data_IF_719960810986
#
_entry.id   IF_719960810986
#
_cell.length_a   1.000
_cell.length_b   1.000
_cell.length_c   1.000
_cell.angle_alpha   90.00
_cell.angle_beta   90.00
_cell.angle_gamma   90.00
#
_symmetry.space_group_name_H-M   'P 1'
#
loop_
_entity.id
_entity.type
_entity.pdbx_description
1 polymer ?
#
# COMPACT_ATOMS: atom_id res chain seq x y z
N UNK A 1 33.44 43.80 -11.33
CA UNK A 1 33.33 43.46 -10.44
C UNK A 1 32.74 44.31 -9.58
N UNK A 2 31.12 44.36 -9.13
CA UNK A 2 30.61 45.63 -8.47
C UNK A 2 30.30 44.18 -7.43
N UNK A 3 30.40 44.18 -6.02
CA UNK A 3 29.74 43.68 -4.91
C UNK A 3 28.51 43.70 -4.70
N UNK A 4 27.52 43.14 -4.30
CA UNK A 4 26.38 43.52 -4.08
C UNK A 4 26.10 43.65 -2.71
N UNK A 5 25.70 44.22 -1.68
CA UNK A 5 25.01 44.53 -0.82
C UNK A 5 23.89 43.82 -0.31
N UNK A 6 23.73 42.86 0.32
CA UNK A 6 22.75 42.34 0.98
C UNK A 6 23.12 40.99 1.83
N UNK A 7 24.57 40.42 1.08
CA UNK A 7 24.86 39.36 2.09
C UNK A 7 25.41 38.78 3.43
N UNK A 8 25.87 40.54 3.51
CA UNK A 8 26.35 40.30 5.16
C UNK A 8 25.20 40.89 6.19
N UNK A 9 24.36 41.69 6.05
CA UNK A 9 23.15 42.07 6.17
C UNK A 9 21.93 40.98 6.78
N UNK A 10 22.12 39.76 6.06
CA UNK A 10 21.15 38.57 6.15
C UNK A 10 21.98 37.48 7.12
N UNK A 11 23.18 37.32 7.27
CA UNK A 11 24.42 36.60 8.34
C UNK A 11 24.03 37.21 9.67
N UNK A 12 23.86 38.70 9.52
CA UNK A 12 23.90 39.45 11.05
C UNK A 12 22.46 39.08 11.69
N UNK A 13 21.28 39.07 10.83
CA UNK A 13 20.02 38.81 11.20
C UNK A 13 20.01 37.30 11.60
N UNK A 14 20.75 36.28 10.83
CA UNK A 14 20.51 35.04 11.57
C UNK A 14 21.50 34.90 12.98
N UNK A 15 22.92 35.77 13.16
CA UNK A 15 23.01 34.99 14.28
C UNK A 15 22.61 36.30 15.33
N UNK A 16 21.30 37.19 15.41
CA UNK A 16 20.59 37.48 16.47
C UNK A 16 19.74 36.79 16.68
N UNK A 17 19.24 35.94 15.82
CA UNK A 17 17.85 35.40 16.23
C UNK A 17 18.39 33.52 16.88
N UNK A 18 19.49 33.43 17.00
CA UNK A 18 20.03 32.38 17.60
C UNK A 18 20.59 32.59 19.10
N UNK A 19 20.89 34.00 19.28
CA UNK A 19 21.32 34.23 20.53
C UNK A 19 19.76 34.59 21.28
N UNK A 20 19.05 34.81 20.57
CA UNK A 20 17.81 34.97 21.44
C UNK A 20 17.08 33.75 21.85
N UNK A 21 17.23 33.04 20.93
CA UNK A 21 17.08 31.82 21.30
C UNK A 21 17.59 30.80 22.86
N UNK A 22 18.89 31.22 22.89
CA UNK A 22 19.91 30.17 23.92
C UNK A 22 19.15 31.32 25.19
N UNK A 23 19.04 32.54 25.13
CA UNK A 23 18.44 33.34 26.13
C UNK A 23 17.13 33.18 26.75
N UNK A 24 16.23 32.01 26.25
CA UNK A 24 15.15 32.03 26.74
C UNK A 24 14.79 30.47 27.50
N UNK A 25 15.86 30.04 27.68
CA UNK A 25 16.41 27.85 28.01
C UNK A 25 16.45 28.55 29.80
N UNK A 26 16.92 29.22 30.37
CA UNK A 26 17.25 29.86 32.21
C UNK A 26 16.58 30.16 32.58
N UNK A 27 15.25 29.75 32.59
CA UNK A 27 14.20 30.19 33.57
C UNK A 27 12.75 29.39 33.86
N UNK A 28 13.59 28.11 34.76
CA UNK A 28 12.41 27.21 35.17
C UNK A 28 12.83 26.25 36.14
N UNK A 29 13.73 26.79 37.36
CA UNK A 29 13.54 26.07 38.63
C UNK A 29 13.10 26.78 39.83
N UNK A 30 12.62 25.82 40.33
CA UNK A 30 11.89 25.86 42.03
C UNK A 30 10.41 26.29 41.94
N UNK A 31 9.00 25.72 42.45
CA UNK A 31 9.07 25.31 43.97
C UNK A 31 8.73 24.22 44.02
N UNK A 32 9.19 23.94 45.19
CA UNK A 32 8.24 22.92 46.45
C UNK A 32 7.11 23.40 47.48
N UNK A 33 6.23 23.34 47.92
CA UNK A 33 6.38 22.77 49.15
C UNK A 33 5.66 21.28 49.67
N UNK A 34 6.65 21.11 50.60
CA UNK A 34 6.43 19.34 51.82
C UNK A 34 4.93 19.29 52.55
N UNK A 35 4.99 18.30 52.58
CA UNK A 35 3.91 17.64 54.28
C UNK A 35 4.40 16.12 54.23
N UNK A 36 4.33 15.68 55.57
CA UNK A 36 5.26 14.82 55.99
C UNK A 36 4.31 14.18 56.71
N UNK A 37 4.71 12.60 56.87
CA UNK A 37 4.18 11.69 58.03
C UNK A 37 4.01 10.86 57.75
N UNK A 38 4.58 9.57 57.98
CA UNK A 38 5.67 9.27 59.14
C UNK A 38 5.15 7.87 59.39
N UNK A 39 6.49 7.32 59.67
CA UNK A 39 6.19 5.57 60.88
C UNK A 39 6.11 4.37 59.83
N UNK A 40 6.77 3.22 59.88
CA UNK A 40 8.21 2.53 60.19
C UNK A 40 8.21 1.01 59.74
N UNK A 41 9.16 0.54 59.60
CA UNK A 41 9.88 -0.60 59.75
C UNK A 41 10.41 -1.67 58.49
N UNK A 42 11.58 -1.79 58.07
CA UNK A 42 12.48 -3.25 57.66
C UNK A 42 11.97 -4.39 58.51
N UNK A 43 12.57 -5.57 58.01
CA UNK A 43 14.04 -5.35 57.06
C UNK A 43 14.53 -7.33 56.21
N UNK A 44 15.10 -6.42 55.10
CA UNK A 44 16.10 -7.03 54.80
C UNK A 44 16.04 -8.74 54.73
N UNK A 45 16.17 -9.23 53.24
CA UNK A 45 17.45 -9.94 52.99
C UNK A 45 18.21 -10.22 51.89
N UNK A 46 19.01 -9.69 51.44
CA UNK A 46 20.14 -9.81 51.22
C UNK A 46 20.60 -10.58 50.26
N UNK A 47 21.70 -9.97 49.11
CA UNK A 47 22.01 -10.49 47.88
C UNK A 47 22.97 -11.59 47.66
N UNK A 48 23.10 -12.00 46.60
CA UNK A 48 24.69 -12.35 45.73
C UNK A 48 25.02 -12.19 44.22
N UNK A 49 26.35 -11.45 44.15
CA UNK A 49 26.11 -10.95 42.86
C UNK A 49 26.67 -11.63 41.64
N UNK A 50 26.85 -11.48 40.33
CA UNK A 50 27.51 -11.78 39.24
C UNK A 50 27.50 -10.64 38.74
N UNK A 51 28.55 -9.95 37.68
CA UNK A 51 28.76 -9.68 36.16
C UNK A 51 29.04 -10.49 35.17
N UNK A 52 29.49 -9.77 34.24
CA UNK A 52 28.48 -8.50 33.47
C UNK A 52 27.96 -9.34 31.90
N UNK A 53 27.53 -8.60 31.08
CA UNK A 53 26.86 -8.79 29.57
C UNK A 53 25.78 -9.09 28.91
N UNK A 54 24.65 -8.96 28.71
CA UNK A 54 24.41 -8.99 27.30
C UNK A 54 23.12 -8.34 26.94
N UNK A 55 22.69 -7.85 25.72
CA UNK A 55 21.63 -6.59 25.06
C UNK A 55 20.68 -6.80 25.69
N UNK A 56 19.40 -5.40 25.73
CA UNK A 56 18.32 -4.92 26.11
C UNK A 56 17.35 -6.66 25.92
N UNK A 57 16.63 -7.18 27.13
CA UNK A 57 15.66 -7.73 26.85
C UNK A 57 14.78 -7.01 27.10
N UNK A 58 13.44 -6.66 26.21
CA UNK A 58 11.99 -6.27 26.55
C UNK A 58 11.51 -7.37 27.20
N UNK A 59 10.45 -6.54 28.08
CA UNK A 59 10.06 -7.76 29.01
C UNK A 59 9.15 -8.33 27.82
N UNK A 60 9.36 -9.68 28.59
CA UNK A 60 8.37 -10.56 27.50
C UNK A 60 6.94 -11.23 28.06
N UNK A 61 6.04 -11.12 27.79
CA UNK A 61 5.32 -12.24 28.16
C UNK A 61 4.95 -13.25 28.30
N UNK A 62 4.51 -14.05 28.66
CA UNK A 62 4.74 -15.60 28.86
C UNK A 62 4.30 -16.47 27.94
N UNK A 63 5.20 -16.91 26.99
CA UNK A 63 5.26 -17.37 25.60
C UNK A 63 5.41 -19.26 26.01
N UNK A 64 4.40 -19.75 25.15
CA UNK A 64 4.58 -21.52 25.71
C UNK A 64 5.50 -22.06 24.71
N UNK A 65 5.97 -22.67 25.29
CA UNK A 65 6.70 -24.23 24.09
C UNK A 65 6.52 -24.51 22.98
N UNK A 66 5.07 -24.70 22.65
CA UNK A 66 4.54 -25.17 21.69
C UNK A 66 3.85 -24.06 21.18
N UNK A 67 4.33 -22.48 21.16
CA UNK A 67 4.36 -21.45 20.29
C UNK A 67 5.82 -21.41 19.57
N UNK A 68 6.76 -21.14 20.37
CA UNK A 68 8.46 -21.39 19.97
C UNK A 68 8.33 -22.40 18.86
N UNK A 69 7.89 -23.57 19.36
CA UNK A 69 8.21 -24.62 18.29
C UNK A 69 7.38 -24.45 16.76
N UNK A 70 6.08 -23.88 17.13
CA UNK A 70 5.05 -23.67 15.83
C UNK A 70 6.04 -22.73 14.81
N UNK A 71 6.67 -21.75 15.09
CA UNK A 71 7.32 -20.44 14.74
C UNK A 71 8.38 -21.02 14.05
N UNK A 72 9.01 -21.72 14.66
CA UNK A 72 10.01 -22.74 13.75
C UNK A 72 10.02 -23.65 13.27
N UNK A 73 9.02 -24.17 13.07
CA UNK A 73 8.33 -24.91 11.91
C UNK A 73 8.08 -24.34 10.52
N UNK A 74 7.47 -23.11 10.75
CA UNK A 74 6.81 -22.10 9.81
C UNK A 74 7.85 -21.72 8.94
N UNK A 75 8.97 -20.87 9.90
CA UNK A 75 10.72 -20.43 9.54
C UNK A 75 11.41 -21.60 8.37
N UNK A 76 11.12 -22.67 8.78
CA UNK A 76 12.06 -23.74 8.21
C UNK A 76 11.44 -24.21 7.08
N UNK A 77 10.08 -23.92 6.94
CA UNK A 77 9.70 -24.67 5.73
C UNK A 77 9.98 -23.69 4.42
N UNK A 78 9.98 -24.30 3.05
CA UNK A 78 10.59 -23.45 2.23
C UNK A 78 9.24 -23.35 0.65
N UNK A 79 8.29 -24.21 1.23
CA UNK A 79 7.23 -23.81 0.25
C UNK A 79 6.24 -23.55 0.57
N UNK A 80 5.19 -22.42 -0.06
CA UNK A 80 3.98 -21.77 0.40
C UNK A 80 3.09 -22.75 1.08
N UNK A 81 3.10 -24.25 0.18
CA UNK A 81 2.30 -25.55 0.67
C UNK A 81 2.44 -26.06 1.99
N UNK A 82 3.65 -26.11 2.92
CA UNK A 82 4.36 -26.67 3.90
C UNK A 82 4.35 -25.36 5.01
N UNK A 83 4.38 -24.01 4.60
CA UNK A 83 3.84 -23.25 5.48
C UNK A 83 2.22 -23.22 5.80
N UNK A 84 1.48 -23.54 4.78
CA UNK A 84 0.30 -23.39 5.44
C UNK A 84 -0.07 -24.79 6.05
N UNK A 85 0.49 -25.61 5.94
CA UNK A 85 0.41 -27.15 6.00
C UNK A 85 -0.61 -28.07 5.33
N UNK A 86 -0.76 -27.73 4.20
CA UNK A 86 -1.70 -28.24 3.41
C UNK A 86 -0.67 -29.29 2.00
N UNK A 87 -1.34 -30.42 1.05
CA UNK A 87 -0.69 -30.79 0.33
C UNK A 87 -0.57 -30.01 -1.05
N UNK A 88 0.38 -29.86 -2.08
CA UNK A 88 0.16 -29.54 -3.65
C UNK A 88 -1.43 -29.68 -4.01
N UNK A 89 -1.67 -30.58 -3.58
CA UNK A 89 -3.45 -30.97 -4.23
C UNK A 89 -4.26 -30.22 -3.58
N UNK A 90 -4.20 -29.49 -2.56
CA UNK A 90 -5.38 -28.75 -1.45
C UNK A 90 -5.97 -27.50 -2.66
N UNK A 91 -7.60 -28.25 -2.00
CA UNK A 91 -8.49 -26.86 -2.57
C UNK A 91 -8.22 -25.77 -2.08
N UNK A 92 -9.18 -24.61 -2.52
CA UNK A 92 -8.88 -23.55 -2.03
C UNK A 92 -9.66 -23.27 -0.74
N UNK A 93 -10.63 -24.41 -0.46
CA UNK A 93 -11.68 -24.06 0.78
C UNK A 93 -10.86 -24.49 2.27
N UNK A 94 -9.53 -25.57 1.79
CA UNK A 94 -8.80 -25.74 2.56
C UNK A 94 -7.74 -25.07 3.15
N UNK A 95 -7.13 -24.77 2.25
CA UNK A 95 -5.86 -23.16 2.08
C UNK A 95 -6.75 -22.21 3.22
N UNK A 96 -7.91 -21.76 2.75
CA UNK A 96 -8.51 -20.48 3.35
C UNK A 96 -8.70 -21.39 5.30
N UNK A 97 -9.48 -22.89 5.40
CA UNK A 97 -9.16 -23.49 6.92
C UNK A 97 -8.17 -23.37 7.44
N UNK A 98 -6.47 -23.51 6.66
CA UNK A 98 -5.45 -23.94 6.94
C UNK A 98 -4.83 -22.67 7.71
N UNK A 99 -5.09 -21.33 6.81
CA UNK A 99 -4.54 -20.03 6.95
C UNK A 99 -5.64 -19.26 8.07
N UNK A 100 -6.63 -19.61 7.69
CA UNK A 100 -7.44 -19.26 9.69
C UNK A 100 -7.30 -20.11 10.89
N UNK A 101 -6.98 -20.81 11.06
CA UNK A 101 -5.98 -21.84 11.87
C UNK A 101 -4.93 -21.37 12.56
N UNK A 102 -3.74 -20.90 11.29
CA UNK A 102 -2.39 -20.87 11.60
C UNK A 102 -2.37 -19.42 11.79
N UNK A 103 -3.23 -18.47 11.30
CA UNK A 103 -3.35 -17.07 11.69
C UNK A 103 -4.14 -16.50 13.50
N UNK A 104 -4.98 -17.60 13.89
CA UNK A 104 -5.26 -17.19 14.74
C UNK A 104 -4.08 -17.78 16.25
N UNK A 105 -3.34 -18.30 15.96
CA UNK A 105 -1.99 -18.70 16.78
C UNK A 105 -0.96 -18.29 16.21
N UNK A 106 -1.03 -17.24 15.60
CA UNK A 106 0.34 -16.31 15.04
C UNK A 106 -0.15 -15.32 15.59
N UNK A 107 -1.36 -14.21 15.58
CA UNK A 107 -2.20 -13.45 15.84
C UNK A 107 -0.53 -12.39 16.86
N UNK A 108 -0.05 -11.65 16.93
CA UNK A 108 0.31 -10.66 17.60
C UNK A 108 -0.21 -10.73 19.09
N UNK A 109 -1.52 -10.31 19.57
CA UNK A 109 -2.26 -10.40 20.27
C UNK A 109 -2.20 -11.93 21.24
N UNK A 110 -2.07 -12.96 20.70
CA UNK A 110 -1.97 -14.52 21.37
C UNK A 110 -0.76 -14.78 20.90
N UNK A 111 0.07 -14.41 20.46
CA UNK A 111 1.45 -15.32 20.53
C UNK A 111 2.43 -14.40 20.58
N UNK A 112 3.26 -13.97 21.49
CA UNK A 112 4.83 -13.14 21.88
C UNK A 112 5.81 -13.74 21.98
N UNK A 113 5.53 -15.16 21.12
CA UNK A 113 7.14 -15.86 20.69
C UNK A 113 8.23 -15.01 20.13
N UNK A 114 9.83 -15.08 20.04
CA UNK A 114 10.03 -14.56 19.56
C UNK A 114 10.26 -14.89 17.74
N UNK A 115 10.16 -13.88 17.17
CA UNK A 115 9.98 -14.18 15.42
C UNK A 115 8.66 -14.95 15.19
N UNK A 116 7.27 -14.80 16.12
CA UNK A 116 6.04 -15.32 15.22
C UNK A 116 5.68 -13.61 14.34
N UNK A 117 5.99 -12.65 14.70
CA UNK A 117 5.66 -11.46 13.49
C UNK A 117 6.49 -12.47 12.29
N UNK A 118 7.79 -12.71 12.29
CA UNK A 118 8.30 -13.19 10.63
C UNK A 118 7.28 -14.60 10.22
N UNK A 119 7.03 -15.44 11.46
CA UNK A 119 6.17 -16.62 10.54
C UNK A 119 4.55 -16.31 10.23
N UNK A 120 3.87 -15.05 11.04
CA UNK A 120 2.69 -14.40 10.80
C UNK A 120 2.84 -13.57 9.15
N UNK A 121 3.72 -13.27 8.72
CA UNK A 121 4.19 -12.93 7.97
C UNK A 121 4.30 -13.93 6.55
N UNK A 122 5.14 -15.40 7.00
CA UNK A 122 5.18 -15.88 6.00
C UNK A 122 4.23 -16.66 5.35
N UNK A 123 2.97 -17.06 6.58
CA UNK A 123 1.70 -17.41 6.15
C UNK A 123 0.38 -16.45 5.87
N UNK A 124 0.76 -15.07 5.88
CA UNK A 124 0.14 -14.26 5.14
C UNK A 124 0.48 -13.95 3.54
N UNK A 125 2.11 -14.23 2.84
CA UNK A 125 2.41 -14.68 1.76
C UNK A 125 2.03 -15.82 1.48
N UNK A 126 2.18 -16.81 1.98
CA UNK A 126 1.48 -18.17 1.04
C UNK A 126 0.38 -18.05 0.95
N UNK A 127 -0.81 -17.59 1.62
CA UNK A 127 -2.00 -17.71 1.65
C UNK A 127 -2.44 -16.44 0.56
N UNK A 128 -1.94 -15.32 0.20
CA UNK A 128 -1.69 -14.40 -0.46
C UNK A 128 -1.79 -14.65 -1.98
N UNK A 129 -0.93 -16.06 -2.40
CA UNK A 129 -0.44 -16.42 -3.58
C UNK A 129 -1.83 -17.81 -3.28
N UNK A 130 -1.51 -18.51 -2.83
CA UNK A 130 -2.39 -19.82 -2.83
C UNK A 130 -3.76 -19.63 -2.47
N UNK A 131 -4.36 -18.50 -2.73
CA UNK A 131 -5.93 -18.57 -2.95
C UNK A 131 -6.21 -18.07 -4.04
N UNK A 132 -5.65 -17.58 -4.60
CA UNK A 132 -5.83 -17.10 -5.84
C UNK A 132 -5.41 -17.62 -6.89
N UNK A 133 -6.13 -18.55 -7.94
CA UNK A 133 -5.73 -19.80 -8.92
C UNK A 133 -4.86 -18.96 -9.75
N UNK A 134 -5.20 -17.82 -10.26
CA UNK A 134 -3.77 -17.32 -11.31
C UNK A 134 -2.29 -17.29 -10.84
N UNK A 135 -2.36 -16.82 -9.01
CA UNK A 135 -1.43 -16.74 -8.65
C UNK A 135 -0.66 -18.05 -8.15
N UNK A 136 -1.80 -18.79 -7.95
CA UNK A 136 -1.20 -20.52 -7.96
C UNK A 136 -0.57 -21.08 -8.52
N UNK A 137 -1.28 -20.90 -9.98
CA UNK A 137 -0.65 -21.55 -11.23
C UNK A 137 0.57 -20.62 -11.60
N UNK A 138 0.95 -19.48 -11.37
CA UNK A 138 2.23 -18.65 -11.46
C UNK A 138 3.48 -19.58 -10.77
N UNK A 139 3.21 -19.34 -9.52
CA UNK A 139 3.84 -20.33 -8.72
C UNK A 139 4.21 -21.32 -8.66
N UNK A 140 3.44 -22.46 -9.03
CA UNK A 140 3.47 -23.28 -9.34
C UNK A 140 4.12 -23.97 -10.44
N UNK A 141 4.62 -23.01 -11.17
CA UNK A 141 5.31 -23.21 -12.54
C UNK A 141 6.65 -22.74 -12.35
N UNK A 142 6.74 -21.55 -11.80
CA UNK A 142 8.49 -20.74 -11.30
C UNK A 142 8.71 -20.44 -9.90
N UNK A 143 7.65 -20.90 -9.36
CA UNK A 143 8.33 -20.83 -8.18
C UNK A 143 8.64 -19.48 -7.11
N UNK A 144 9.08 -18.97 -6.07
CA UNK A 144 9.39 -17.65 -5.52
C UNK A 144 10.25 -16.75 -6.38
N UNK A 145 10.61 -17.61 -7.25
CA UNK A 145 12.25 -16.45 -7.95
C UNK A 145 11.78 -16.02 -9.48
N UNK A 146 9.81 -16.28 -9.52
CA UNK A 146 9.42 -15.83 -10.88
C UNK A 146 9.76 -14.36 -10.90
N UNK A 147 10.26 -14.20 -12.30
CA UNK A 147 10.38 -12.61 -13.05
C UNK A 147 8.80 -11.97 -13.02
N UNK A 148 8.75 -11.36 -12.37
CA UNK A 148 7.75 -10.34 -12.24
C UNK A 148 7.43 -9.97 -14.00
N UNK A 149 6.29 -10.73 -14.57
CA UNK A 149 6.08 -10.46 -15.72
C UNK A 149 5.15 -9.27 -15.47
N UNK A 150 5.05 -8.17 -15.83
CA UNK A 150 4.25 -7.05 -16.27
C UNK A 150 3.14 -7.84 -17.48
N UNK A 151 2.43 -8.45 -16.76
CA UNK A 151 1.32 -9.13 -17.71
C UNK A 151 0.18 -7.90 -18.14
N UNK A 152 0.25 -6.86 -18.97
CA UNK A 152 -0.54 -6.36 -19.75
C UNK A 152 -1.44 -6.84 -19.91
N UNK A 153 -2.69 -6.10 -19.44
CA UNK A 153 -4.14 -5.89 -20.16
C UNK A 153 -5.30 -6.88 -19.31
N UNK A 154 -5.69 -6.51 -18.42
CA UNK A 154 -7.93 -6.23 -18.90
C UNK A 154 -8.17 -6.25 -17.53
N UNK A 155 -8.75 -4.61 -17.72
CA UNK A 155 -10.00 -4.51 -16.75
C UNK A 155 -9.77 -4.90 -14.88
N UNK A 156 -9.09 -3.85 -14.16
CA UNK A 156 -9.67 -3.15 -13.18
C UNK A 156 -8.14 -2.27 -12.03
N UNK A 157 -9.37 -1.47 -11.55
CA UNK A 157 -9.13 -0.07 -11.29
C UNK A 157 -7.91 -0.09 -10.35
N UNK A 158 -6.84 0.68 -10.18
CA UNK A 158 -5.63 0.69 -9.78
C UNK A 158 -5.58 -0.16 -8.35
N UNK A 159 -5.28 -1.56 -8.13
CA UNK A 159 -4.55 -2.25 -6.94
C UNK A 159 -3.52 -2.85 -7.21
N UNK A 160 -2.66 -2.10 -7.03
CA UNK A 160 -0.88 -2.61 -7.19
C UNK A 160 -0.69 -3.21 -6.18
N UNK A 161 -0.90 -4.29 -5.36
CA UNK A 161 -0.33 -5.32 -4.36
C UNK A 161 1.12 -4.43 -4.77
N UNK A 162 2.48 -3.67 -4.23
CA UNK A 162 3.70 -3.49 -3.89
C UNK A 162 3.59 -4.68 -2.36
N UNK A 163 3.70 -5.76 -2.81
CA UNK A 163 3.85 -7.16 -2.15
C UNK A 163 4.45 -7.00 -0.29
N UNK A 164 4.82 -5.63 -0.06
CA UNK A 164 5.00 -4.64 1.36
C UNK A 164 3.84 -3.58 1.73
N UNK A 165 3.04 -3.59 0.78
CA UNK A 165 1.69 -2.60 1.45
C UNK A 165 0.96 -3.22 2.36
N UNK A 166 0.42 -4.41 2.33
CA UNK A 166 -0.76 -4.86 2.96
C UNK A 166 -0.24 -5.83 3.63
N UNK A 167 -0.62 -5.10 5.30
CA UNK A 167 -0.07 -6.08 5.88
C UNK A 167 -0.84 -7.49 6.18
N UNK A 168 -0.39 -8.24 6.48
CA UNK A 168 -1.23 -9.61 7.14
C UNK A 168 -2.51 -9.77 7.91
N UNK A 169 -2.40 -9.02 8.42
CA UNK A 169 -3.34 -7.93 9.67
C UNK A 169 -4.58 -7.63 8.76
N UNK A 170 -4.23 -6.47 7.73
CA UNK A 170 -5.02 -5.79 7.06
C UNK A 170 -5.73 -7.49 5.85
N UNK A 171 -4.92 -8.32 5.53
CA UNK A 171 -5.27 -9.44 4.79
C UNK A 171 -6.50 -9.79 5.46
N UNK A 172 -6.28 -10.80 6.54
CA UNK A 172 -6.84 -10.90 7.89
C UNK A 172 -8.32 -10.36 8.06
N UNK A 173 -7.88 -9.06 8.36
CA UNK A 173 -9.59 -8.19 8.80
C UNK A 173 -10.33 -7.94 7.18
N UNK A 174 -9.73 -7.70 6.37
CA UNK A 174 -10.24 -8.00 4.67
C UNK A 174 -11.17 -9.05 4.51
N UNK A 175 -10.32 -10.03 5.32
CA UNK A 175 -11.32 -11.52 4.48
C UNK A 175 -12.03 -12.04 5.65
N UNK A 176 -11.64 -11.56 6.78
CA UNK A 176 -12.14 -12.47 7.59
C UNK A 176 -12.71 -11.56 9.05
N UNK A 177 -12.84 -9.95 9.02
CA UNK A 177 -13.16 -9.02 10.26
C UNK A 177 -14.34 -8.48 9.72
N UNK A 178 -15.44 -9.31 8.32
CA UNK A 178 -16.26 -8.94 8.36
C UNK A 178 -17.76 -9.78 9.29
N UNK A 179 -17.41 -10.81 10.25
CA UNK A 179 -17.75 -11.71 10.89
C UNK A 179 -18.13 -12.28 12.41
N UNK A 180 -17.84 -11.48 13.19
CA UNK A 180 -18.34 -11.38 14.74
C UNK A 180 -18.16 -10.45 15.52
N UNK A 181 -19.77 -9.94 15.63
CA UNK A 181 -20.00 -8.90 16.65
C UNK A 181 -20.40 -10.26 17.89
N UNK A 182 -19.49 -10.49 18.93
CA UNK A 182 -19.94 -10.87 20.32
C UNK A 182 -21.51 -10.86 20.44
N UNK A 183 -22.06 -11.88 20.23
CA UNK A 183 -23.30 -11.76 20.66
C UNK A 183 -23.42 -12.01 22.36
N UNK A 184 -23.32 -10.62 22.84
CA UNK A 184 -22.96 -10.36 24.44
C UNK A 184 -24.61 -9.96 24.59
N UNK A 185 -24.95 -11.02 26.01
CA UNK A 185 -25.98 -11.20 26.84
C UNK A 185 -26.34 -9.61 27.38
N UNK A 186 -27.97 -9.37 27.29
CA UNK A 186 -28.36 -8.45 28.30
C UNK A 186 -29.74 -9.34 28.71
N UNK A 187 -30.26 -8.73 30.10
CA UNK A 187 -31.30 -9.98 30.54
C UNK A 187 -32.90 -9.35 30.38
N UNK A 188 -33.67 -9.91 30.34
CA UNK A 188 -35.07 -10.06 30.73
C UNK A 188 -35.63 -8.81 31.21
N UNK A 189 -36.31 -7.86 30.80
CA UNK A 189 -37.71 -7.29 31.64
C UNK A 189 -38.59 -7.12 30.36
N UNK A 190 -40.40 -7.46 31.28
CA UNK A 190 -41.56 -7.30 30.99
C UNK A 190 -41.76 -5.55 30.00
N UNK A 191 -43.24 -5.28 29.52
CA UNK A 191 -44.41 -6.27 29.50
C UNK A 191 -44.53 -5.57 28.17
N UNK A 192 -45.81 -5.97 26.97
CA UNK A 192 -47.33 -6.60 26.95
C UNK A 192 -47.28 -6.81 26.19
N UNK A 193 -48.58 -7.51 25.71
CA UNK A 193 -49.64 -7.59 24.72
C UNK A 193 -49.58 -7.21 23.71
N UNK A 194 -50.05 -7.79 22.84
CA UNK A 194 -50.99 -9.19 22.22
C UNK A 194 -51.38 -8.81 20.70
N UNK A 195 -52.03 -10.11 20.39
CA UNK A 195 -53.04 -10.31 18.95
C UNK A 195 -52.33 -10.68 18.10
N UNK A 196 -51.99 -12.10 17.75
CA UNK A 196 -51.43 -12.93 16.23
C UNK A 196 -53.38 -12.86 15.48
N UNK A 197 -52.96 -12.37 14.53
CA UNK A 197 -53.72 -13.30 13.40
C UNK A 197 -53.02 -12.98 11.92
N UNK A 198 -52.18 -14.18 11.72
CA UNK A 198 -52.77 -15.38 10.19
C UNK A 198 -53.03 -14.24 8.90
N UNK A 199 -51.74 -14.24 8.38
CA UNK A 199 -52.15 -14.60 6.98
C UNK A 199 -50.67 -14.86 6.10
N UNK A 200 -50.87 -16.90 6.47
CA UNK A 200 -50.10 -17.18 5.30
C UNK A 200 -51.15 -17.65 4.54
N UNK A 201 -50.83 -16.53 3.27
CA UNK A 201 -51.43 -16.89 2.28
C UNK A 201 -50.14 -17.36 1.18
N UNK A 202 -50.63 -18.36 0.49
CA UNK A 202 -49.51 -19.35 -0.41
C UNK A 202 -49.03 -18.46 -1.38
N UNK A 203 -47.56 -18.15 -0.66
CA UNK A 203 -46.20 -17.79 -1.77
C UNK A 203 -45.63 -19.11 -1.89
N UNK A 204 -46.07 -18.94 -3.22
CA UNK A 204 -45.85 -20.42 -4.32
C UNK A 204 -43.80 -20.38 -4.75
N UNK A 205 -43.51 -20.96 -4.49
CA UNK A 205 -42.01 -21.31 -4.61
C UNK A 205 -41.00 -20.43 -4.88
N UNK A 206 -41.56 -19.64 -5.50
CA UNK A 206 -40.57 -18.57 -6.65
C UNK A 206 -40.68 -17.59 -5.75
N UNK A 207 -41.29 -17.18 -3.70
CA UNK A 207 -41.42 -16.18 -3.44
C UNK A 207 -39.99 -16.14 -2.62
N UNK A 208 -39.47 -16.85 -2.61
CA UNK A 208 -38.28 -17.38 -1.80
C UNK A 208 -36.95 -16.12 -3.09
N UNK A 209 -37.32 -16.56 -4.01
CA UNK A 209 -36.20 -15.41 -4.77
C UNK A 209 -36.27 -14.02 -4.47
N UNK A 210 -37.29 -13.21 -3.98
CA UNK A 210 -37.55 -12.32 -4.17
C UNK A 210 -37.00 -11.07 -3.25
N UNK A 211 -36.34 -12.02 -2.47
CA UNK A 211 -35.11 -11.19 -1.53
C UNK A 211 -33.92 -11.40 -2.45
N UNK A 212 -33.69 -11.83 -3.33
CA UNK A 212 -32.09 -11.60 -4.18
C UNK A 212 -33.08 -10.56 -5.21
N UNK A 213 -33.98 -10.30 -5.62
CA UNK A 213 -34.60 -9.12 -6.25
C UNK A 213 -33.44 -7.82 -6.17
N UNK A 214 -33.80 -7.33 -5.00
CA UNK A 214 -32.53 -5.98 -4.75
C UNK A 214 -31.55 -6.27 -4.89
N UNK A 215 -30.85 -7.22 -4.69
CA UNK A 215 -29.50 -7.55 -4.71
C UNK A 215 -28.62 -7.58 -6.38
N UNK A 216 -30.10 -8.15 -6.89
CA UNK A 216 -29.87 -8.54 -8.87
C UNK A 216 -30.42 -7.48 -9.05
N UNK A 217 -31.09 -6.31 -8.88
CA UNK A 217 -30.43 -4.96 -9.11
C UNK A 217 -30.10 -4.44 -9.18
N UNK A 218 -29.40 -4.23 -7.92
CA UNK A 218 -28.18 -3.45 -7.80
C UNK A 218 -26.84 -4.33 -8.84
N UNK A 219 -27.12 -5.84 -8.89
CA UNK A 219 -25.74 -6.29 -9.61
C UNK A 219 -26.35 -5.87 -11.17
N UNK A 220 -27.25 -5.83 -11.60
CA UNK A 220 -28.15 -5.24 -12.80
C UNK A 220 -27.37 -3.99 -13.20
N UNK A 221 -27.72 -2.70 -12.47
CA UNK A 221 -27.22 -1.05 -12.23
C UNK A 221 -25.46 -1.19 -12.27
N UNK A 222 -25.67 -2.07 -11.27
CA UNK A 222 -23.66 -2.23 -11.47
C UNK A 222 -23.24 -2.33 -13.50
N UNK A 223 -23.59 -3.84 -13.62
CA UNK A 223 -23.35 -3.96 -14.90
C UNK A 223 -23.86 -3.08 -15.89
N UNK A 224 -24.85 -2.13 -15.80
CA UNK A 224 -25.47 -1.15 -16.77
C UNK A 224 -24.49 -0.26 -16.46
N UNK A 225 -24.00 0.07 -15.59
CA UNK A 225 -23.22 1.72 -15.20
C UNK A 225 -21.76 1.48 -15.53
N UNK A 226 -21.48 0.58 -16.36
CA UNK A 226 -19.77 0.67 -16.89
C UNK A 226 -20.28 1.73 -17.66
N UNK A 227 -19.24 2.64 -17.72
CA UNK A 227 -19.26 4.38 -18.23
C UNK A 227 -18.51 3.57 -19.65
N UNK A 228 -19.38 3.71 -20.69
CA UNK A 228 -18.55 3.80 -21.90
C UNK A 228 -17.87 4.63 -22.16
N UNK A 229 -16.32 4.38 -21.36
CA UNK A 229 -15.01 5.18 -21.24
C UNK A 229 -15.04 6.23 -22.74
N UNK A 230 -15.01 7.39 -22.82
CA UNK A 230 -15.38 7.31 -24.65
C UNK A 230 -13.58 7.26 -24.85
N UNK A 231 -13.94 6.83 -25.86
CA UNK A 231 -13.26 5.87 -27.16
C UNK A 231 -12.12 7.10 -27.23
N UNK A 232 -10.15 7.47 -26.46
CA UNK A 232 -10.04 8.78 -26.82
C UNK A 232 -9.83 8.59 -28.59
N UNK A 233 -9.96 9.58 -29.33
CA UNK A 233 -9.63 9.78 -30.84
C UNK A 233 -8.22 9.50 -31.29
N UNK A 234 -7.07 9.34 -30.26
CA UNK A 234 -5.56 9.41 -30.90
C UNK A 234 -4.89 8.68 -29.18
N UNK A 235 -3.84 7.71 -30.11
CA UNK A 235 -3.14 7.44 -29.20
C UNK A 235 -1.39 7.95 -29.10
N UNK A 236 -0.44 7.51 -28.06
CA UNK A 236 0.49 8.18 -27.88
C UNK A 236 1.49 7.77 -28.35
N UNK A 237 1.46 6.24 -28.96
CA UNK A 237 2.40 5.44 -29.34
C UNK A 237 1.34 4.45 -30.89
N UNK A 238 2.54 3.94 -32.17
CA UNK A 238 1.64 3.75 -33.02
C UNK A 238 0.35 2.52 -32.47
N UNK A 239 -0.63 2.47 -33.11
CA UNK A 239 -1.28 0.88 -33.23
C UNK A 239 -1.93 0.74 -34.78
N UNK A 240 -2.04 -0.09 -35.13
CA UNK A 240 -2.70 -0.90 -36.25
C UNK A 240 -3.85 0.00 -36.46
N UNK A 241 -4.76 0.65 -35.48
CA UNK A 241 -5.88 1.55 -35.37
C UNK A 241 -5.49 2.77 -35.77
N UNK A 242 -4.62 3.68 -34.78
CA UNK A 242 -3.79 4.77 -34.72
C UNK A 242 -2.56 5.00 -35.33
N UNK A 243 -2.54 4.64 -37.19
CA UNK A 243 -1.55 4.59 -37.68
C UNK A 243 -0.96 5.80 -38.30
N UNK A 244 -1.62 7.05 -38.46
CA UNK A 244 -1.80 8.54 -38.85
C UNK A 244 -0.59 9.57 -37.87
N UNK A 245 0.16 9.38 -38.17
CA UNK A 245 1.25 10.48 -36.75
C UNK A 245 0.64 11.79 -37.04
N UNK A 246 0.49 12.87 -36.39
CA UNK A 246 0.24 13.98 -36.02
C UNK A 246 1.20 14.62 -35.07
N UNK A 247 1.47 16.19 -34.98
CA UNK A 247 1.89 17.01 -33.66
C UNK A 247 0.94 17.82 -33.31
N UNK A 248 1.19 18.32 -32.10
CA UNK A 248 0.14 19.04 -31.62
C UNK A 248 0.66 20.66 -32.00
N UNK A 249 0.07 21.67 -32.14
CA UNK A 249 -0.11 22.86 -32.78
C UNK A 249 -0.12 23.97 -32.46
N UNK A 250 -1.61 23.65 -31.98
CA UNK A 250 -2.03 24.71 -31.06
C UNK A 250 -1.70 26.29 -30.02
N UNK A 251 -2.31 27.25 -30.05
CA UNK A 251 -1.40 28.23 -29.22
C UNK A 251 -1.54 27.64 -27.82
N UNK A 252 -2.66 26.93 -27.12
CA UNK A 252 -2.48 26.85 -25.51
C UNK A 252 -2.01 25.57 -24.93
N UNK A 253 -1.44 25.04 -26.10
CA UNK A 253 -0.42 23.47 -25.76
C UNK A 253 0.64 23.06 -26.35
N UNK A 254 1.63 22.76 -25.53
CA UNK A 254 2.52 22.44 -25.78
C UNK A 254 2.87 22.20 -27.10
N UNK A 255 3.93 22.92 -28.45
CA UNK A 255 3.83 22.43 -29.92
C UNK A 255 4.89 21.07 -30.13
N UNK A 256 4.64 20.61 -31.05
CA UNK A 256 5.30 19.75 -31.34
C UNK A 256 5.40 18.13 -30.60
N UNK A 257 4.33 18.19 -29.86
CA UNK A 257 4.14 16.57 -29.26
C UNK A 257 3.61 15.64 -29.99
N UNK A 258 4.04 14.32 -30.18
CA UNK A 258 3.83 13.47 -31.19
C UNK A 258 2.40 12.63 -30.73
N UNK A 259 1.70 12.28 -31.62
CA UNK A 259 0.32 11.43 -31.08
C UNK A 259 -0.12 10.75 -32.62
N UNK A 260 -1.23 9.93 -32.50
CA UNK A 260 -1.62 9.10 -33.88
C UNK A 260 -3.07 8.84 -33.51
N UNK A 261 -3.58 8.94 -34.95
CA UNK A 261 -4.73 9.18 -35.21
C UNK A 261 -5.15 7.94 -36.23
N UNK A 262 -6.95 7.85 -36.43
CA UNK A 262 -7.02 7.48 -36.90
C UNK A 262 -7.41 8.09 -38.53
N UNK A 263 -7.54 7.33 -39.32
CA UNK A 263 -7.14 7.83 -41.00
C UNK A 263 -8.48 9.13 -41.18
N UNK A 264 -9.41 9.14 -40.28
CA UNK A 264 -10.70 9.45 -40.65
C UNK A 264 -10.52 11.03 -39.26
N UNK A 265 -10.06 11.03 -38.43
CA UNK A 265 -9.95 11.84 -37.56
C UNK A 265 -10.15 13.49 -38.22
N UNK A 266 -9.74 13.67 -39.27
CA UNK A 266 -9.47 14.82 -40.23
C UNK A 266 -11.27 15.37 -40.26
N UNK A 267 -11.95 13.85 -40.57
CA UNK A 267 -13.22 14.78 -41.27
C UNK A 267 -14.07 14.61 -39.94
N UNK A 268 -13.97 14.08 -38.36
CA UNK A 268 -14.35 13.79 -37.26
C UNK A 268 -13.89 15.04 -36.55
N UNK A 269 -12.82 16.05 -36.33
CA UNK A 269 -12.54 16.43 -35.02
C UNK A 269 -11.77 18.16 -35.43
N UNK A 270 -11.34 18.18 -37.11
CA UNK A 270 -10.86 19.57 -37.27
C UNK A 270 -11.58 20.52 -38.11
N UNK A 271 -13.00 19.53 -38.70
CA UNK A 271 -14.36 20.49 -38.79
C UNK A 271 -13.89 22.36 -37.99
N UNK A 272 -13.96 21.62 -37.02
CA UNK A 272 -13.84 23.29 -36.01
C UNK A 272 -12.79 22.85 -35.05
N UNK A 273 -12.25 24.22 -34.94
CA UNK A 273 -11.25 24.63 -34.79
C UNK A 273 -11.08 24.14 -32.76
N UNK A 274 -12.05 24.56 -31.96
CA UNK A 274 -12.18 23.83 -30.71
C UNK A 274 -12.41 22.74 -30.61
N UNK A 275 -13.08 21.70 -31.44
CA UNK A 275 -12.78 19.77 -31.39
C UNK A 275 -11.26 19.73 -31.29
N UNK A 276 -10.40 20.44 -32.24
CA UNK A 276 -8.94 20.14 -32.34
C UNK A 276 -8.31 20.73 -31.59
N UNK A 277 -8.46 21.96 -30.40
CA UNK A 277 -7.90 22.04 -29.27
C UNK A 277 -8.27 20.99 -28.20
N UNK A 278 -9.56 20.86 -28.26
CA UNK A 278 -10.12 19.96 -26.69
C UNK A 278 -8.95 18.41 -27.33
N UNK A 279 -9.36 17.79 -28.35
CA UNK A 279 -8.08 16.96 -28.78
C UNK A 279 -6.82 17.33 -28.38
N UNK A 280 -5.95 18.06 -28.67
CA UNK A 280 -4.55 18.18 -28.38
C UNK A 280 -4.80 18.63 -26.78
N UNK A 281 -5.10 19.59 -26.08
CA UNK A 281 -5.19 19.20 -25.01
C UNK A 281 -5.31 18.21 -23.93
N UNK A 282 -5.94 17.26 -24.70
CA UNK A 282 -5.81 15.47 -23.66
C UNK A 282 -5.00 15.36 -24.44
N UNK A 283 -4.15 15.36 -25.33
CA UNK A 283 -2.77 14.46 -25.81
C UNK A 283 -1.81 15.50 -25.16
N UNK A 284 -1.68 17.01 -24.61
CA UNK A 284 -0.97 17.39 -23.77
C UNK A 284 -1.56 16.50 -22.54
N UNK A 285 -2.39 16.34 -21.78
CA UNK A 285 -2.40 16.05 -20.91
C UNK A 285 -2.16 14.59 -20.44
N UNK A 286 -2.49 13.53 -21.51
CA UNK A 286 -1.76 12.58 -21.37
C UNK A 286 -0.54 12.49 -22.10
N UNK A 287 0.39 13.06 -22.20
CA UNK A 287 1.90 13.30 -22.39
C UNK A 287 2.38 13.68 -21.27
N UNK A 288 1.84 14.61 -20.61
CA UNK A 288 2.19 14.94 -19.17
C UNK A 288 2.27 13.77 -18.02
N UNK A 289 1.30 13.12 -18.31
CA UNK A 289 0.67 12.35 -17.33
C UNK A 289 1.98 11.34 -17.63
N UNK A 290 2.34 10.38 -18.79
CA UNK A 290 3.00 9.27 -19.03
C UNK A 290 4.37 9.72 -18.41
N UNK A 291 5.36 11.08 -19.02
CA UNK A 291 6.16 11.49 -17.99
C UNK A 291 6.00 12.14 -17.09
N UNK A 292 4.76 12.51 -16.12
CA UNK A 292 4.74 12.43 -14.89
C UNK A 292 5.24 10.67 -13.99
N UNK A 293 4.25 9.90 -14.51
CA UNK A 293 4.50 8.23 -14.03
C UNK A 293 5.71 7.65 -14.74
N UNK A 294 6.15 8.05 -15.69
CA UNK A 294 7.57 7.48 -15.64
C UNK A 294 8.83 8.12 -15.05
N UNK A 295 8.19 9.76 -14.46
CA UNK A 295 9.91 10.46 -13.55
C UNK A 295 9.68 9.69 -12.45
N UNK A 296 8.03 9.14 -11.99
CA UNK A 296 8.25 8.73 -10.41
C UNK A 296 8.71 7.27 -10.00
N UNK A 297 8.59 6.43 -11.45
CA UNK A 297 9.06 5.16 -11.29
C UNK A 297 10.22 4.87 -11.33
N UNK A 298 10.93 5.69 -12.30
CA UNK A 298 12.56 6.09 -12.34
C UNK A 298 13.07 6.37 -11.05
N UNK A 299 12.78 7.80 -10.33
CA UNK A 299 12.96 8.28 -8.94
C UNK A 299 12.77 7.08 -7.97
N UNK A 300 11.61 6.22 -8.03
CA UNK A 300 11.41 5.04 -6.94
C UNK A 300 12.36 4.00 -7.33
N UNK A 301 12.83 3.78 -8.42
CA UNK A 301 14.18 2.85 -8.68
C UNK A 301 15.23 3.35 -8.47
N UNK A 302 15.55 4.82 -8.84
CA UNK A 302 17.05 5.37 -8.10
C UNK A 302 16.85 4.82 -6.11
N UNK A 303 15.41 5.49 -5.52
CA UNK A 303 15.42 5.19 -4.24
C UNK A 303 16.23 3.87 -3.62
N UNK A 304 15.64 2.66 -4.39
CA UNK A 304 15.43 1.72 -4.46
C UNK A 304 16.85 1.12 -4.44
N UNK A 305 17.79 1.51 -5.34
CA UNK A 305 19.22 1.10 -5.40
C UNK A 305 19.81 2.09 -4.61
N UNK A 306 19.79 3.38 -4.05
CA UNK A 306 20.53 3.77 -2.74
C UNK A 306 20.30 3.01 -1.43
N UNK A 307 18.96 2.55 -1.33
CA UNK A 307 18.48 2.15 -0.13
C UNK A 307 19.38 0.18 0.10
N UNK A 308 19.69 0.07 -1.39
CA UNK A 308 20.64 -1.54 -1.38
C UNK A 308 22.31 -0.72 -1.32
N UNK A 309 22.46 -0.26 -2.18
CA UNK A 309 23.89 0.43 -1.67
C UNK A 309 24.25 0.82 -0.21
N UNK A 310 23.33 1.28 0.69
CA UNK A 310 23.53 1.79 1.79
C UNK A 310 23.44 0.89 2.81
N UNK A 311 22.50 -0.65 2.29
CA UNK A 311 22.68 -1.70 3.18
C UNK A 311 23.68 -3.06 2.62
N UNK A 312 24.20 -2.83 1.71
CA UNK A 312 25.26 -3.57 1.06
C UNK A 312 26.47 -3.56 2.37
N UNK A 313 27.00 -4.38 2.47
CA UNK A 313 28.44 -4.61 3.31
C UNK A 313 29.72 -4.88 2.61
N UNK A 314 29.72 -5.13 1.36
CA UNK A 314 30.43 -4.99 0.22
C UNK A 314 31.21 -3.56 0.11
N UNK A 315 33.31 -3.76 -0.54
CA UNK A 315 33.75 -3.02 -0.52
C UNK A 315 32.83 -1.67 -1.43
N UNK A 316 32.47 -2.70 -2.58
CA UNK A 316 31.10 -2.06 -3.78
C UNK A 316 30.18 -0.73 -3.34
N UNK A 317 29.86 -0.64 -2.25
CA UNK A 317 28.93 -0.04 -1.43
C UNK A 317 28.78 1.69 -2.05
N UNK A 318 30.82 2.25 -2.28
CA UNK A 318 30.71 3.40 -3.05
C UNK A 318 30.50 3.49 -4.42
N UNK A 319 30.96 2.76 -5.46
CA UNK A 319 30.52 2.39 -6.20
C UNK A 319 29.39 2.46 -6.70
N UNK A 320 28.28 1.34 -5.88
CA UNK A 320 26.92 1.55 -5.95
C UNK A 320 26.16 2.35 -5.86
N UNK A 321 26.24 3.81 -4.94
CA UNK A 321 26.00 4.29 -4.43
C UNK A 321 25.94 5.26 -5.86
N UNK A 322 27.09 5.72 -5.86
CA UNK A 322 27.41 6.78 -7.03
C UNK A 322 26.98 6.30 -8.07
N UNK A 323 26.70 4.97 -8.81
CA UNK A 323 25.90 4.34 -9.67
C UNK A 323 24.57 4.77 -9.22
N UNK A 324 23.74 4.56 -8.31
CA UNK A 324 22.53 5.63 -7.97
C UNK A 324 22.34 6.66 -8.49
N UNK A 325 22.94 7.24 -7.91
CA UNK A 325 23.00 9.36 -8.01
C UNK A 325 23.22 9.43 -9.18
N UNK A 326 23.94 8.95 -10.56
CA UNK A 326 24.27 9.26 -11.53
C UNK A 326 22.99 8.69 -12.82
N UNK A 327 22.00 8.03 -12.27
CA UNK A 327 21.02 7.23 -13.13
C UNK A 327 20.60 8.32 -13.63
N UNK A 328 20.52 8.48 -14.92
CA UNK A 328 19.67 9.08 -15.60
C UNK A 328 18.31 9.62 -15.69
N UNK A 329 17.76 10.09 -16.10
CA UNK A 329 16.17 10.50 -15.79
C UNK A 329 15.44 11.07 -16.63
N UNK A 330 15.65 10.65 -18.22
CA UNK A 330 14.94 10.95 -18.91
C UNK A 330 13.37 11.61 -19.22
N UNK A 331 12.52 11.17 -18.78
CA UNK A 331 11.28 11.79 -18.39
C UNK A 331 11.34 12.60 -17.65
N UNK A 332 12.10 12.94 -16.54
CA UNK A 332 11.75 14.19 -15.28
C UNK A 332 12.31 15.47 -16.03
N UNK A 333 13.71 15.27 -16.70
CA UNK A 333 14.35 16.44 -17.70
C UNK A 333 13.34 16.50 -18.54
N UNK A 334 12.58 16.20 -18.76
CA UNK A 334 11.48 16.63 -19.98
C UNK A 334 10.44 16.96 -19.62
N UNK A 335 9.90 16.75 -18.47
CA UNK A 335 8.75 17.35 -17.84
C UNK A 335 9.75 18.28 -17.10
N UNK A 336 10.33 18.61 -16.86
CA UNK A 336 11.08 20.15 -16.30
C UNK A 336 11.57 21.05 -17.18
N UNK A 337 11.75 20.40 -18.90
CA UNK A 337 11.54 21.37 -19.73
C UNK A 337 10.15 22.04 -20.18
N UNK A 338 9.02 20.89 -20.38
CA UNK A 338 7.67 21.06 -20.45
C UNK A 338 7.10 22.55 -19.35
N UNK A 339 7.23 21.80 -18.11
CA UNK A 339 6.97 22.72 -16.71
C UNK A 339 7.68 24.31 -17.00
N UNK A 340 9.09 24.81 -17.59
CA UNK A 340 9.66 26.04 -18.06
C UNK A 340 9.12 26.70 -19.51
N UNK A 341 8.34 25.47 -20.21
CA UNK A 341 7.40 26.33 -21.40
C UNK A 341 6.18 26.78 -21.26
N UNK A 342 6.16 26.22 -20.11
CA UNK A 342 4.10 26.75 -19.97
C UNK A 342 4.58 27.22 -19.06
N UNK A 343 5.24 28.39 -18.59
CA UNK A 343 4.72 29.45 -17.68
C UNK A 343 3.64 30.49 -17.96
N UNK A 344 3.25 30.93 -17.94
CA UNK A 344 2.96 32.30 -17.85
C UNK A 344 4.02 33.22 -17.01
#
# INVERSE_FOLDING_TARGET
MFPLAGVEAMRDRAKQEMDKASASASNARQTSPRANSGVRHRPTASATATPPNTASEEPSRPYSADQVQMVRKIKACKTHYEVLNVQQTATESEVKKAYRKLALRLHPDKNSAPGAEDAFKAVGKAFTILSDPDKRAHYDRYGDDAPVQNQGGRGGRGYRPQEEDITPEEIFNMFFGGGFRPRGRRPQQQQQQGHRQQQHEQRGGLAQFAQFLPLLLIFLMSLLSIPSTPEMPFNLNPTQQFNVQRATQMANVVKGIPYYVERDFEQRYTTHWRDLSRVEQMVEQAHVSKLSEGCENLKLRQKRMIYRARNSHSEDREAAMRKALEMKMPPCDELKKLRRTRRY
#
